data_IF_866469820319
#
_entry.id   IF_866469820319
#
_cell.length_a   1.000
_cell.length_b   1.000
_cell.length_c   1.000
_cell.angle_alpha   90.00
_cell.angle_beta   90.00
_cell.angle_gamma   90.00
#
_symmetry.space_group_name_H-M   'P 1'
#
loop_
_entity.id
_entity.type
_entity.pdbx_description
1 polymer ?
#
# COMPACT_ATOMS: atom_id res chain seq x y z
N UNK A 1 -37.53 52.95 -21.25
CA UNK A 1 -37.03 53.10 -20.00
C UNK A 1 -37.03 51.57 -19.38
N UNK A 2 -36.27 51.06 -18.85
CA UNK A 2 -36.02 49.65 -17.70
C UNK A 2 -37.20 49.33 -17.14
N UNK A 3 -37.60 47.79 -17.23
CA UNK A 3 -38.19 46.97 -15.95
C UNK A 3 -37.20 46.64 -15.17
N UNK A 4 -37.42 46.97 -13.95
CA UNK A 4 -37.17 46.23 -12.50
C UNK A 4 -37.90 45.16 -12.36
N UNK A 5 -37.52 43.76 -12.98
CA UNK A 5 -38.01 42.69 -11.89
C UNK A 5 -36.90 41.93 -11.26
N UNK A 6 -36.81 42.26 -9.65
CA UNK A 6 -36.13 41.31 -8.83
C UNK A 6 -36.48 39.71 -8.95
N UNK A 7 -35.57 39.38 -9.17
CA UNK A 7 -35.09 37.82 -9.41
C UNK A 7 -34.26 37.06 -8.32
N UNK A 8 -35.31 37.27 -7.11
CA UNK A 8 -33.98 36.39 -5.83
C UNK A 8 -33.25 34.46 -6.49
N UNK A 9 -31.77 34.54 -6.81
CA UNK A 9 -31.72 33.29 -6.78
C UNK A 9 -31.43 32.84 -5.38
N UNK A 10 -32.15 31.67 -4.66
CA UNK A 10 -32.02 30.69 -4.13
C UNK A 10 -31.13 29.79 -4.81
N UNK A 11 -30.45 29.75 -4.16
CA UNK A 11 -29.31 28.61 -4.58
C UNK A 11 -29.84 27.43 -3.90
N UNK A 12 -30.62 26.11 -3.71
CA UNK A 12 -30.97 25.24 -3.31
C UNK A 12 -29.10 24.38 -3.13
N UNK A 13 -28.58 24.49 -1.97
CA UNK A 13 -27.48 23.48 -1.88
C UNK A 13 -28.11 22.04 -1.67
N UNK A 14 -28.36 21.23 -2.78
CA UNK A 14 -28.38 19.84 -2.59
C UNK A 14 -27.52 19.27 -2.16
N UNK A 15 -27.13 18.64 -1.17
CA UNK A 15 -26.48 18.01 -0.38
C UNK A 15 -26.60 16.21 -0.60
N UNK A 16 -26.24 16.28 -1.93
CA UNK A 16 -25.74 14.77 -2.81
C UNK A 16 -25.49 13.71 -0.79
N UNK A 17 -26.04 13.52 -0.73
CA UNK A 17 -25.90 12.27 0.50
C UNK A 17 -25.73 11.37 -0.24
N UNK A 18 -24.24 10.86 -0.69
CA UNK A 18 -24.13 9.32 -1.45
C UNK A 18 -24.15 8.67 -0.18
N UNK A 19 -24.78 8.04 -0.87
CA UNK A 19 -25.24 6.26 -0.39
C UNK A 19 -24.06 5.56 -0.33
N UNK A 20 -24.02 4.43 1.20
CA UNK A 20 -22.82 4.06 1.41
C UNK A 20 -22.87 2.50 0.90
N UNK A 21 -23.83 2.81 0.30
CA UNK A 21 -24.48 1.06 -0.17
C UNK A 21 -24.38 0.27 -1.55
N UNK A 22 -23.30 1.22 -2.28
CA UNK A 22 -22.70 1.00 -3.50
C UNK A 22 -21.38 0.40 -3.32
N UNK A 23 -20.72 -0.42 -2.92
CA UNK A 23 -19.80 -1.17 -2.66
C UNK A 23 -20.06 -2.50 -2.37
N UNK A 24 -21.12 -2.81 -3.20
CA UNK A 24 -20.81 -4.26 -3.63
C UNK A 24 -20.90 -4.33 -5.21
N UNK A 25 -19.52 -4.35 -5.76
CA UNK A 25 -19.44 -5.07 -7.05
C UNK A 25 -19.47 -6.67 -7.32
N UNK A 26 -21.16 -7.20 -8.04
CA UNK A 26 -21.06 -8.22 -7.72
C UNK A 26 -20.36 -9.35 -8.50
N UNK A 27 -19.41 -10.33 -8.26
CA UNK A 27 -18.36 -11.24 -8.85
C UNK A 27 -17.01 -10.39 -9.35
N UNK A 28 -16.41 -9.88 -8.63
CA UNK A 28 -15.20 -10.54 -8.45
C UNK A 28 -14.98 -11.70 -7.72
N UNK A 29 -14.61 -12.73 -8.82
CA UNK A 29 -13.99 -14.15 -8.30
C UNK A 29 -12.74 -13.77 -7.48
N UNK A 30 -13.56 -14.21 -6.19
CA UNK A 30 -11.65 -13.94 -5.41
C UNK A 30 -10.85 -15.42 -6.14
N UNK A 31 -9.59 -14.71 -6.65
CA UNK A 31 -8.38 -15.40 -6.61
C UNK A 31 -8.15 -16.02 -5.04
N UNK A 32 -8.46 -17.18 -5.19
CA UNK A 32 -8.47 -18.63 -4.74
C UNK A 32 -7.22 -18.33 -4.21
N UNK A 33 -7.12 -18.76 -2.82
CA UNK A 33 -6.29 -18.59 -1.78
C UNK A 33 -4.99 -19.46 -2.01
N UNK A 34 -4.87 -20.84 -3.55
CA UNK A 34 -4.10 -21.56 -4.18
C UNK A 34 -2.84 -21.05 -4.44
N UNK A 35 -2.77 -19.83 -4.79
CA UNK A 35 -1.32 -18.97 -5.15
C UNK A 35 -0.94 -18.32 -4.75
N UNK A 36 -0.69 -18.91 -3.05
CA UNK A 36 0.23 -17.96 -2.24
C UNK A 36 1.64 -18.09 -3.06
N UNK A 37 2.30 -16.89 -3.31
CA UNK A 37 3.35 -16.83 -4.11
C UNK A 37 4.28 -16.80 -2.59
N UNK A 38 5.34 -17.98 -2.79
CA UNK A 38 6.26 -17.95 -0.97
C UNK A 38 7.62 -17.16 -2.41
N UNK A 39 8.22 -16.34 -1.69
CA UNK A 39 9.59 -16.20 -2.22
C UNK A 39 10.26 -17.16 -1.80
N UNK A 40 11.46 -17.18 -3.01
CA UNK A 40 12.70 -18.16 -2.57
C UNK A 40 13.98 -17.11 -1.97
N UNK A 41 13.42 -15.57 -2.36
CA UNK A 41 14.45 -14.87 -2.00
C UNK A 41 16.02 -14.46 -3.05
N UNK A 42 14.88 -14.91 -4.65
CA UNK A 42 16.08 -14.49 -5.58
C UNK A 42 16.04 -13.28 -6.03
N UNK A 43 15.23 -12.44 -5.39
CA UNK A 43 15.39 -10.88 -5.91
C UNK A 43 14.83 -10.38 -4.53
N UNK A 44 16.28 -9.84 -3.84
CA UNK A 44 15.97 -8.98 -2.33
C UNK A 44 16.02 -7.52 -3.05
N UNK A 45 15.11 -6.64 -2.94
CA UNK A 45 14.74 -5.48 -3.20
C UNK A 45 15.77 -4.40 -2.60
N UNK A 46 16.02 -3.37 -3.00
CA UNK A 46 16.85 -2.61 -2.55
C UNK A 46 16.42 -1.15 -1.64
N UNK A 47 16.61 -0.97 -0.79
CA UNK A 47 16.58 0.58 -0.08
C UNK A 47 16.76 1.49 -1.05
N UNK A 48 15.76 2.57 -1.58
CA UNK A 48 15.98 3.73 -2.27
C UNK A 48 16.34 4.70 -1.64
N UNK A 49 17.79 5.07 -2.13
CA UNK A 49 18.55 6.25 -2.11
C UNK A 49 18.11 7.76 -2.11
N UNK A 50 17.53 8.62 -2.11
CA UNK A 50 16.98 9.52 -2.05
C UNK A 50 18.58 10.59 -2.67
N UNK A 51 18.28 11.95 -4.03
CA UNK A 51 19.82 12.22 -3.98
C UNK A 51 19.89 13.31 -2.90
N UNK A 52 19.14 13.77 -2.33
CA UNK A 52 18.89 14.50 -1.09
C UNK A 52 18.93 14.37 0.32
N UNK A 53 19.65 14.82 0.93
CA UNK A 53 19.50 14.00 2.63
C UNK A 53 18.20 14.60 2.83
N UNK A 54 17.68 16.05 2.79
CA UNK A 54 16.49 16.67 2.72
C UNK A 54 15.57 16.59 1.91
N UNK A 55 15.30 15.10 0.92
CA UNK A 55 14.25 15.03 0.47
C UNK A 55 13.49 14.06 0.74
N UNK A 56 12.02 14.58 0.76
CA UNK A 56 11.01 13.91 0.78
C UNK A 56 9.89 13.49 -0.23
N UNK A 57 8.98 12.23 0.47
CA UNK A 57 8.06 11.96 -0.97
C UNK A 57 7.27 13.14 -1.55
N UNK A 58 6.92 14.22 -0.93
CA UNK A 58 6.27 15.15 -1.46
C UNK A 58 7.08 16.07 -2.66
N UNK A 59 8.56 15.97 -2.43
CA UNK A 59 9.82 16.65 -3.02
C UNK A 59 9.99 15.93 -4.06
N UNK A 60 9.96 14.89 -4.18
CA UNK A 60 10.50 14.36 -5.38
C UNK A 60 9.58 13.08 -6.22
N UNK A 61 8.18 12.93 -5.04
CA UNK A 61 7.13 11.87 -6.24
C UNK A 61 5.72 12.75 -5.74
N UNK A 62 5.35 14.07 -6.21
CA UNK A 62 4.34 15.11 -6.06
C UNK A 62 3.06 14.35 -6.91
N UNK A 63 2.27 14.50 -6.30
CA UNK A 63 0.88 14.19 -7.36
C UNK A 63 0.38 14.37 -7.80
N UNK A 64 0.74 14.34 -9.47
CA UNK A 64 0.75 14.75 -10.69
C UNK A 64 0.25 13.41 -11.70
N UNK A 65 -0.07 13.92 -12.94
CA UNK A 65 -0.85 12.80 -14.20
C UNK A 65 0.85 12.08 -14.15
N UNK A 66 0.70 10.91 -14.92
CA UNK A 66 1.53 10.43 -15.98
C UNK A 66 1.19 10.87 -17.53
N UNK A 67 2.43 11.86 -17.87
CA UNK A 67 2.15 12.61 -18.78
C UNK A 67 2.36 11.56 -20.30
N UNK A 68 2.59 10.39 -20.26
CA UNK A 68 2.56 8.94 -21.18
C UNK A 68 1.64 8.23 -21.30
N UNK A 69 0.87 8.30 -20.09
CA UNK A 69 0.04 7.45 -20.35
C UNK A 69 -1.57 7.69 -20.86
N UNK A 70 -1.89 6.58 -21.68
CA UNK A 70 -3.38 7.03 -22.61
C UNK A 70 -4.43 7.14 -21.47
N UNK A 71 -4.75 7.10 -20.51
CA UNK A 71 -5.26 7.42 -19.52
C UNK A 71 -4.79 8.13 -18.47
N UNK A 72 -5.32 9.60 -18.00
CA UNK A 72 -4.77 10.42 -16.87
C UNK A 72 -4.36 9.50 -15.69
N UNK A 73 -3.62 8.96 -15.73
CA UNK A 73 -3.48 8.09 -13.80
C UNK A 73 -2.88 9.35 -13.34
N UNK A 74 -3.18 9.66 -12.16
CA UNK A 74 -3.01 10.70 -10.88
C UNK A 74 -2.00 9.36 -10.37
N UNK A 75 -1.00 9.71 -9.73
CA UNK A 75 0.29 8.91 -8.84
C UNK A 75 1.23 9.48 -8.21
N UNK A 76 2.05 9.55 -6.70
CA UNK A 76 3.00 10.33 -6.87
C UNK A 76 3.77 9.95 -7.81
N UNK A 77 4.34 10.59 -8.62
CA UNK A 77 5.37 10.41 -9.76
C UNK A 77 6.75 10.74 -9.73
N UNK A 78 7.75 9.99 -9.90
CA UNK A 78 8.81 10.86 -9.79
C UNK A 78 9.05 12.07 -11.12
N UNK A 79 9.39 13.13 -10.99
CA UNK A 79 9.72 14.15 -11.66
C UNK A 79 11.58 13.70 -12.31
N UNK A 80 11.58 13.94 -13.07
CA UNK A 80 12.90 14.34 -13.90
C UNK A 80 13.66 15.75 -13.51
N UNK A 81 14.90 15.87 -13.45
CA UNK A 81 15.71 17.75 -12.94
C UNK A 81 14.78 18.49 -14.15
N UNK A 82 13.67 18.43 -15.03
CA UNK A 82 12.92 19.41 -16.01
C UNK A 82 11.42 19.26 -14.88
N UNK A 83 11.43 19.28 -13.96
CA UNK A 83 9.88 18.81 -13.17
C UNK A 83 8.86 18.19 -13.86
N UNK A 84 9.53 17.00 -15.23
CA UNK A 84 8.07 16.24 -15.99
C UNK A 84 8.14 14.83 -15.34
N UNK A 85 6.95 14.49 -15.36
CA UNK A 85 6.83 13.24 -15.12
C UNK A 85 6.75 12.27 -15.98
N UNK A 86 8.19 12.39 -16.83
CA UNK A 86 8.45 11.19 -17.47
C UNK A 86 9.58 10.44 -16.86
N UNK A 87 9.70 10.35 -15.92
CA UNK A 87 10.07 9.30 -14.89
C UNK A 87 9.07 8.12 -14.90
N UNK A 88 9.57 6.76 -15.33
CA UNK A 88 9.05 5.48 -14.89
C UNK A 88 8.89 4.85 -13.36
N UNK A 89 9.04 6.01 -12.41
CA UNK A 89 9.02 5.62 -11.08
C UNK A 89 7.94 6.45 -10.44
N UNK A 90 7.29 5.43 -9.56
CA UNK A 90 6.06 6.01 -8.54
C UNK A 90 6.01 5.81 -6.73
N UNK A 91 5.36 6.32 -6.23
CA UNK A 91 5.60 6.13 -4.79
C UNK A 91 4.11 5.93 -4.07
N UNK A 92 4.44 4.70 -3.61
CA UNK A 92 3.01 4.33 -2.84
C UNK A 92 3.65 4.18 -0.90
N UNK A 93 2.73 5.66 -0.29
CA UNK A 93 2.99 5.75 1.14
C UNK A 93 2.43 4.09 2.14
N UNK A 94 2.91 3.63 2.85
CA UNK A 94 2.52 2.58 3.90
C UNK A 94 2.34 2.73 5.04
N UNK A 95 1.31 2.35 5.92
CA UNK A 95 1.36 2.48 6.82
C UNK A 95 0.46 1.21 7.47
N UNK A 96 1.20 0.51 8.89
CA UNK A 96 0.72 -0.23 9.86
C UNK A 96 0.00 0.13 11.34
N UNK A 97 -0.69 0.01 12.02
CA UNK A 97 -1.11 0.34 13.25
C UNK A 97 -1.30 -0.62 13.86
N UNK A 98 -1.51 -0.96 15.50
CA UNK A 98 -1.95 -1.54 16.38
C UNK A 98 -1.65 -0.96 18.03
N UNK A 99 -3.14 -0.99 18.28
CA UNK A 99 -3.52 -0.49 19.29
C UNK A 99 -3.52 -1.52 20.56
N UNK A 100 -3.31 -1.61 21.84
CA UNK A 100 -2.95 -2.86 22.92
C UNK A 100 -1.74 -3.75 22.21
N UNK A 101 -0.82 -3.43 21.34
CA UNK A 101 0.46 -3.87 20.70
C UNK A 101 0.68 -5.30 21.31
N UNK A 102 0.34 -6.61 20.30
CA UNK A 102 0.32 -7.91 20.99
C UNK A 102 -0.52 -8.54 22.36
N UNK A 103 -1.55 -7.89 22.81
CA UNK A 103 -2.37 -8.25 23.88
C UNK A 103 -3.74 -8.72 23.35
N UNK A 104 -4.39 -9.18 24.29
CA UNK A 104 -5.73 -10.31 23.95
C UNK A 104 -6.84 -8.50 23.09
N UNK A 105 -6.61 -7.54 23.66
CA UNK A 105 -7.78 -6.50 23.19
C UNK A 105 -7.04 -5.90 22.07
N UNK A 106 -6.00 -6.22 21.32
CA UNK A 106 -5.30 -5.56 20.00
C UNK A 106 -6.49 -5.45 18.96
N UNK A 107 -5.82 -3.98 18.40
CA UNK A 107 -7.03 -3.39 17.37
C UNK A 107 -5.91 -2.92 16.44
N UNK A 108 -5.48 -3.52 15.28
CA UNK A 108 -4.89 -3.81 14.35
C UNK A 108 -5.36 -2.90 12.57
N UNK A 109 -4.77 -2.36 12.28
CA UNK A 109 -5.27 -1.56 10.99
C UNK A 109 -4.32 -1.28 10.19
N UNK A 110 -4.26 -1.86 8.55
CA UNK A 110 -3.18 -1.17 7.70
C UNK A 110 -3.94 -0.28 6.42
N UNK A 111 -2.84 0.28 5.79
CA UNK A 111 -3.11 0.95 4.66
C UNK A 111 -2.04 1.18 4.01
N UNK A 112 -2.82 1.74 2.76
CA UNK A 112 -1.82 2.02 2.08
C UNK A 112 -2.52 3.57 0.72
N UNK A 113 -1.51 4.69 0.37
CA UNK A 113 -1.94 5.63 0.17
C UNK A 113 -0.72 5.77 -1.25
N UNK A 114 -1.16 5.67 -2.43
CA UNK A 114 -0.71 5.53 -3.76
C UNK A 114 -1.21 7.09 -5.03
N UNK A 115 -2.09 8.28 -4.44
CA UNK A 115 -2.11 9.79 -4.79
C UNK A 115 -3.22 9.92 -4.08
N UNK A 116 -3.05 11.83 -4.19
CA UNK A 116 -3.75 12.33 -3.24
C UNK A 116 -5.82 12.62 -3.72
N UNK A 117 -5.73 11.84 -4.58
CA UNK A 117 -7.31 12.16 -4.77
C UNK A 117 -8.41 11.33 -3.42
N UNK A 118 -9.43 11.65 -3.39
CA UNK A 118 -9.83 11.25 -2.67
C UNK A 118 -10.34 9.33 -2.69
N UNK A 119 -9.98 8.96 -3.75
CA UNK A 119 -10.05 7.20 -3.25
C UNK A 119 -8.81 6.70 -3.43
N UNK A 120 -7.70 7.82 -2.96
CA UNK A 120 -5.99 7.28 -3.60
C UNK A 120 -5.66 6.39 -2.13
N UNK A 121 -6.18 5.85 -2.00
CA UNK A 121 -5.76 4.91 -0.73
C UNK A 121 -6.80 3.54 -0.70
N UNK A 122 -6.28 2.83 -0.12
CA UNK A 122 -7.23 1.51 0.79
C UNK A 122 -6.54 1.62 2.29
N UNK A 123 -7.33 0.87 2.97
CA UNK A 123 -7.96 0.98 4.42
C UNK A 123 -8.26 -0.72 4.59
N UNK A 124 -7.82 -1.47 5.71
CA UNK A 124 -8.43 -2.68 5.66
C UNK A 124 -8.00 -2.81 7.32
N UNK A 125 -8.61 -3.61 7.87
CA UNK A 125 -8.11 -4.06 9.98
C UNK A 125 -7.56 -5.44 9.52
N UNK A 126 -6.27 -5.46 10.18
CA UNK A 126 -5.36 -6.93 10.15
C UNK A 126 -5.57 -7.96 10.31
N UNK A 127 -6.05 -8.77 10.07
CA UNK A 127 -6.50 -10.45 9.89
C UNK A 127 -6.18 -11.20 10.96
N UNK A 128 -6.75 -12.30 11.56
CA UNK A 128 -6.18 -12.89 12.65
C UNK A 128 -5.75 -14.04 12.05
N UNK A 129 -5.97 -14.64 10.86
CA UNK A 129 -5.29 -15.43 10.05
C UNK A 129 -4.38 -14.98 9.02
N UNK A 130 -3.21 -15.48 8.89
CA UNK A 130 -2.21 -15.29 8.09
C UNK A 130 -2.22 -15.86 6.98
N UNK A 131 -1.73 -15.27 5.17
CA UNK A 131 -1.52 -16.24 4.85
C UNK A 131 -1.23 -17.51 4.64
N UNK A 132 -0.86 -18.52 5.29
CA UNK A 132 -0.93 -19.51 5.72
C UNK A 132 -2.27 -20.37 6.21
N UNK A 133 -2.99 -19.41 6.39
CA UNK A 133 -4.55 -19.93 7.00
C UNK A 133 -4.17 -20.12 8.97
N UNK A 134 -3.28 -19.73 9.54
CA UNK A 134 -2.74 -19.89 10.49
C UNK A 134 -3.21 -18.82 11.65
N UNK A 135 -3.31 -18.72 12.53
CA UNK A 135 -3.73 -17.86 13.66
C UNK A 135 -2.73 -16.79 14.17
N UNK A 136 -2.86 -15.81 14.01
CA UNK A 136 -1.49 -14.91 14.69
C UNK A 136 -1.59 -13.95 15.78
N UNK A 137 -1.06 -13.20 16.72
CA UNK A 137 -1.52 -11.96 17.45
C UNK A 137 -1.23 -10.93 16.75
N UNK A 138 -2.44 -10.08 16.94
CA UNK A 138 -2.07 -9.09 16.33
C UNK A 138 -1.60 -7.88 16.51
N UNK A 139 -0.21 -7.56 15.79
CA UNK A 139 1.19 -6.64 16.58
C UNK A 139 1.11 -5.30 15.38
N UNK A 140 1.82 -4.12 15.55
CA UNK A 140 2.22 -3.50 14.62
C UNK A 140 2.92 -4.33 13.16
N UNK A 141 4.26 -4.69 13.42
CA UNK A 141 4.85 -5.73 12.80
C UNK A 141 4.36 -6.20 11.70
N UNK A 142 3.40 -6.71 11.95
CA UNK A 142 2.48 -7.58 11.17
C UNK A 142 1.32 -6.67 10.05
N UNK A 143 0.83 -5.88 11.14
CA UNK A 143 0.33 -4.83 10.05
C UNK A 143 0.89 -3.77 9.49
N UNK A 144 2.35 -3.72 9.68
CA UNK A 144 3.27 -2.89 8.60
C UNK A 144 3.63 -4.07 7.36
N UNK A 145 3.71 -4.94 7.55
CA UNK A 145 3.96 -5.77 6.67
C UNK A 145 2.81 -6.08 5.74
N UNK A 146 1.76 -6.37 6.19
CA UNK A 146 0.38 -7.07 5.55
C UNK A 146 0.16 -5.19 4.93
N UNK A 147 0.16 -4.03 5.54
CA UNK A 147 -0.04 -3.01 4.32
C UNK A 147 0.64 -2.99 2.82
N UNK A 148 2.16 -3.52 3.17
CA UNK A 148 2.71 -3.29 1.69
C UNK A 148 2.32 -4.71 1.10
N UNK A 149 2.44 -5.76 1.29
CA UNK A 149 1.56 -6.92 0.73
C UNK A 149 0.63 -6.38 -0.34
N UNK A 150 -0.36 -5.98 0.60
CA UNK A 150 -1.50 -4.90 0.49
C UNK A 150 -1.50 -4.13 -1.11
N UNK A 151 -0.68 -3.27 -0.83
CA UNK A 151 -0.08 -2.34 -1.76
C UNK A 151 -0.02 -2.77 -3.17
N UNK A 152 1.31 -3.94 -2.75
CA UNK A 152 1.65 -4.40 -4.37
C UNK A 152 0.69 -5.48 -4.77
N UNK A 153 -0.52 -5.80 -3.84
CA UNK A 153 -1.46 -6.78 -4.44
C UNK A 153 -2.69 -6.45 -4.90
N UNK A 154 -2.86 -4.65 -4.67
CA UNK A 154 -4.26 -4.29 -4.74
C UNK A 154 -4.70 -4.18 -6.37
N UNK A 155 -3.77 -3.87 -7.54
CA UNK A 155 -4.13 -3.60 -8.65
C UNK A 155 -2.86 -3.92 -9.50
N UNK A 156 -3.17 -4.16 -11.36
CA UNK A 156 -1.68 -3.96 -11.74
C UNK A 156 -0.87 -2.60 -11.85
N UNK A 157 -0.48 -2.25 -11.18
CA UNK A 157 0.49 -1.03 -11.08
C UNK A 157 1.52 -0.98 -12.72
N UNK A 158 1.91 -1.87 -13.02
CA UNK A 158 2.43 -1.99 -14.22
C UNK A 158 1.86 -1.12 -15.49
N UNK A 159 0.17 -1.52 -15.62
CA UNK A 159 -0.32 -1.23 -16.72
C UNK A 159 -0.61 0.02 -16.43
N UNK A 160 -0.20 1.01 -15.21
CA UNK A 160 -0.17 2.48 -15.43
C UNK A 160 1.19 2.60 -15.96
N UNK A 161 1.77 2.03 -16.87
CA UNK A 161 3.10 2.06 -17.24
C UNK A 161 4.61 2.18 -16.65
N UNK A 162 4.58 1.97 -15.30
CA UNK A 162 6.03 2.20 -14.48
C UNK A 162 6.41 1.13 -14.73
N UNK A 163 8.12 1.02 -14.12
CA UNK A 163 8.71 -0.10 -14.39
C UNK A 163 9.85 0.33 -13.24
N UNK A 164 9.59 1.50 -12.08
CA UNK A 164 9.74 0.94 -10.65
C UNK A 164 8.90 1.73 -9.90
N UNK A 165 8.67 0.70 -8.73
CA UNK A 165 7.90 1.02 -7.37
C UNK A 165 8.72 1.55 -5.87
N UNK A 166 8.86 2.60 -5.49
CA UNK A 166 8.92 2.89 -4.55
C UNK A 166 7.87 2.35 -3.18
N UNK A 167 7.85 1.62 -2.54
CA UNK A 167 7.82 1.81 -0.66
C UNK A 167 8.35 2.88 -0.12
N UNK A 168 7.23 3.84 0.47
CA UNK A 168 7.84 4.17 1.47
C UNK A 168 6.88 3.60 2.58
N UNK A 169 7.63 3.80 3.87
CA UNK A 169 7.42 3.63 5.26
C UNK A 169 8.28 3.99 6.17
N UNK A 170 7.94 4.53 7.25
CA UNK A 170 8.40 4.97 8.78
C UNK A 170 8.93 3.55 9.63
N UNK A 171 8.77 2.62 9.17
CA UNK A 171 8.75 1.14 9.62
C UNK A 171 10.60 0.73 9.22
N UNK A 172 11.26 1.12 10.29
CA UNK A 172 12.71 0.44 10.35
C UNK A 172 12.52 -0.86 10.06
N UNK A 173 11.50 -1.86 10.73
CA UNK A 173 11.68 -3.41 10.72
C UNK A 173 11.36 -3.51 9.43
N UNK A 174 10.27 -3.03 8.56
CA UNK A 174 9.90 -3.06 6.71
C UNK A 174 11.23 -2.74 6.36
N UNK A 175 11.96 -1.71 6.70
CA UNK A 175 12.88 -1.69 5.56
C UNK A 175 13.87 -2.34 5.46
N UNK A 176 14.56 -2.17 6.49
CA UNK A 176 16.08 -3.05 7.17
C UNK A 176 15.59 -5.05 7.00
N UNK A 177 14.28 -5.49 7.61
CA UNK A 177 14.10 -6.62 7.16
C UNK A 177 13.83 -6.78 5.58
N UNK A 178 12.99 -6.65 5.01
CA UNK A 178 13.14 -6.97 3.16
C UNK A 178 14.47 -6.63 2.23
N UNK A 179 15.39 -5.40 2.91
CA UNK A 179 15.88 -5.11 2.09
C UNK A 179 17.52 -5.79 2.39
N UNK A 180 17.43 -6.56 3.89
CA UNK A 180 18.75 -7.05 4.31
C UNK A 180 18.55 -8.20 5.13
N UNK A 181 17.55 -8.08 6.65
CA UNK A 181 17.73 -9.39 7.37
C UNK A 181 16.78 -10.20 6.82
N UNK A 182 16.06 -10.68 5.72
CA UNK A 182 15.76 -11.36 4.94
C UNK A 182 17.13 -12.43 4.10
N UNK A 183 18.11 -11.83 4.06
CA UNK A 183 19.14 -12.44 3.27
C UNK A 183 19.86 -13.37 3.94
N UNK A 184 19.98 -13.48 5.59
CA UNK A 184 20.24 -13.84 6.29
C UNK A 184 19.26 -14.83 6.96
N UNK A 185 17.91 -14.51 6.98
CA UNK A 185 16.60 -15.51 7.23
C UNK A 185 16.65 -16.45 6.55
N UNK A 186 16.64 -16.32 5.00
CA UNK A 186 16.41 -17.59 4.48
C UNK A 186 18.22 -18.15 3.90
N UNK A 187 19.56 -17.81 4.29
CA UNK A 187 20.31 -18.56 4.65
C UNK A 187 20.35 -19.48 6.00
N UNK A 188 19.64 -19.11 7.16
CA UNK A 188 19.41 -19.53 7.94
C UNK A 188 18.16 -20.14 8.35
N UNK A 189 17.61 -20.73 7.20
CA UNK A 189 16.15 -21.90 6.91
C UNK A 189 14.97 -20.55 8.41
N UNK A 190 15.13 -19.69 7.93
CA UNK A 190 14.32 -19.04 9.23
C UNK A 190 14.23 -19.36 10.47
N UNK A 191 15.26 -19.34 11.03
CA UNK A 191 15.94 -19.97 12.61
C UNK A 191 16.49 -18.38 13.26
N UNK A 192 16.18 -18.06 14.05
CA UNK A 192 17.62 -17.06 14.32
C UNK A 192 18.63 -18.14 15.21
N UNK A 193 19.41 -17.15 15.55
CA UNK A 193 20.98 -17.88 15.83
C UNK A 193 20.47 -18.43 17.75
N UNK A 194 19.01 -18.41 18.22
CA UNK A 194 19.03 -18.87 19.07
C UNK A 194 18.28 -20.13 19.37
N UNK A 195 18.04 -20.67 17.67
CA UNK A 195 17.01 -21.59 17.03
C UNK A 195 15.78 -21.26 17.10
N UNK A 196 15.38 -20.33 17.43
CA UNK A 196 13.62 -19.89 17.83
C UNK A 196 13.42 -19.40 15.82
N UNK A 197 11.90 -20.02 15.87
CA UNK A 197 11.81 -19.46 14.35
C UNK A 197 11.62 -17.79 13.84
N UNK A 198 11.86 -17.85 12.99
CA UNK A 198 11.76 -15.77 13.03
C UNK A 198 10.23 -15.37 12.74
N UNK A 199 9.48 -14.33 13.31
CA UNK A 199 8.35 -13.91 13.82
C UNK A 199 7.88 -12.98 12.00
N UNK A 200 6.67 -13.34 11.96
CA UNK A 200 6.00 -13.13 10.52
C UNK A 200 6.52 -14.08 9.20
N UNK A 201 7.78 -15.15 9.41
CA UNK A 201 7.81 -15.63 8.05
C UNK A 201 6.60 -15.76 7.51
N UNK A 202 5.42 -16.39 7.48
CA UNK A 202 4.14 -16.41 7.30
C UNK A 202 4.17 -14.91 5.58
N UNK A 203 4.33 -13.91 6.53
CA UNK A 203 4.02 -12.34 5.90
C UNK A 203 5.20 -12.01 4.79
N UNK A 204 6.82 -12.23 5.12
CA UNK A 204 7.95 -11.86 4.90
C UNK A 204 8.12 -13.06 3.19
N UNK A 205 7.55 -14.50 3.48
CA UNK A 205 7.18 -15.44 2.28
C UNK A 205 6.33 -14.93 1.22
N UNK A 206 5.93 -14.56 1.63
CA UNK A 206 4.65 -13.81 1.03
C UNK A 206 5.19 -12.33 0.05
N UNK A 207 5.37 -11.49 0.81
CA UNK A 207 6.19 -9.93 0.76
C UNK A 207 7.37 -10.58 -0.58
N UNK A 208 8.17 -11.60 -0.12
CA UNK A 208 9.25 -11.70 -1.09
C UNK A 208 8.55 -12.09 -2.58
N UNK A 209 7.73 -13.20 -2.07
CA UNK A 209 6.88 -13.51 -3.36
C UNK A 209 6.28 -12.67 -4.21
N UNK A 210 5.60 -11.49 -4.09
CA UNK A 210 5.07 -10.43 -4.66
C UNK A 210 6.31 -9.36 -5.37
N UNK A 211 7.36 -9.05 -4.21
CA UNK A 211 8.63 -9.03 -5.12
C UNK A 211 9.18 -9.26 -6.19
N UNK A 212 9.34 -10.73 -6.02
CA UNK A 212 9.82 -11.40 -7.60
C UNK A 212 9.02 -11.89 -8.36
N UNK A 213 7.48 -11.60 -8.48
CA UNK A 213 6.91 -11.21 -9.26
C UNK A 213 6.52 -10.23 -9.86
N UNK A 214 7.00 -8.98 -8.99
CA UNK A 214 7.35 -8.21 -10.18
C UNK A 214 8.43 -7.31 -10.44
N UNK A 215 9.05 -7.91 -10.46
CA UNK A 215 10.79 -8.17 -10.91
C UNK A 215 10.34 -9.25 -12.43
N UNK A 216 9.44 -10.23 -12.12
CA UNK A 216 9.46 -10.96 -13.17
C UNK A 216 8.54 -10.16 -14.24
N UNK A 217 7.49 -8.90 -14.17
CA UNK A 217 7.07 -8.34 -14.81
C UNK A 217 7.63 -7.00 -15.25
N UNK A 218 8.75 -6.97 -14.95
CA UNK A 218 9.63 -5.92 -15.69
C UNK A 218 9.34 -4.65 -14.36
N UNK A 219 8.90 -4.23 -13.10
CA UNK A 219 8.64 -3.20 -12.47
C UNK A 219 9.36 -4.38 -11.14
N UNK A 220 10.42 -3.01 -10.92
CA UNK A 220 11.49 -3.03 -9.78
C UNK A 220 10.80 -2.85 -8.37
N UNK A 221 10.83 -3.46 -7.44
CA UNK A 221 10.25 -2.71 -6.07
C UNK A 221 11.52 -2.04 -5.30
N UNK A 222 11.42 -0.97 -4.57
CA UNK A 222 12.60 -0.45 -3.54
C UNK A 222 12.06 -0.20 -2.46
N UNK A 223 12.17 0.27 -1.40
CA UNK A 223 11.63 0.32 -0.48
C UNK A 223 12.23 1.93 0.46
N UNK A 224 11.94 2.62 1.05
CA UNK A 224 12.46 3.82 1.47
C UNK A 224 11.84 4.58 3.01
N UNK A 225 12.97 4.54 3.55
CA UNK A 225 12.22 4.74 5.06
C UNK A 225 12.32 6.14 5.12
N UNK A 226 11.38 6.76 5.45
CA UNK A 226 11.12 8.13 5.61
C UNK A 226 10.65 8.42 6.77
N UNK A 227 10.46 9.93 7.29
CA UNK A 227 10.29 10.32 8.59
C UNK A 227 8.91 9.89 9.00
N UNK A 228 7.91 9.70 9.89
CA UNK A 228 7.00 9.30 10.33
C UNK A 228 5.93 10.66 9.78
N UNK A 229 6.17 11.72 9.30
CA UNK A 229 5.23 12.95 9.12
C UNK A 229 4.86 13.03 7.73
N UNK A 230 6.10 12.20 6.85
CA UNK A 230 5.76 12.16 5.44
C UNK A 230 4.66 11.19 5.74
N UNK A 231 3.95 10.48 6.30
CA UNK A 231 2.77 9.32 6.29
C UNK A 231 1.46 9.72 6.89
N UNK A 232 1.38 10.85 7.76
CA UNK A 232 0.30 11.19 8.06
C UNK A 232 -0.89 10.72 7.36
N UNK A 233 -1.04 10.63 6.55
CA UNK A 233 -2.36 9.93 5.80
C UNK A 233 -2.67 9.04 5.69
N UNK A 234 -1.73 8.41 5.71
CA UNK A 234 -1.97 6.41 5.52
C UNK A 234 -1.69 6.23 7.35
N UNK A 235 -1.47 7.27 8.08
CA UNK A 235 -1.20 6.60 9.79
C UNK A 235 -2.72 7.11 9.72
N UNK A 236 -3.47 8.19 9.28
CA UNK A 236 -4.50 8.18 9.96
C UNK A 236 -5.52 7.45 9.56
N UNK A 237 -5.58 6.81 8.13
CA UNK A 237 -6.44 5.45 7.78
C UNK A 237 -6.12 4.39 8.43
N UNK A 238 -4.43 3.69 8.38
CA UNK A 238 -4.60 2.88 9.27
C UNK A 238 -4.53 2.53 10.74
N UNK A 239 -5.32 3.65 11.35
CA UNK A 239 -5.64 4.23 12.27
C UNK A 239 -7.47 4.11 12.74
N UNK A 240 -7.84 4.72 11.41
CA UNK A 240 -9.27 4.51 11.45
C UNK A 240 -9.72 3.05 10.77
N UNK A 241 -9.15 2.56 10.30
CA UNK A 241 -8.92 0.67 9.81
C UNK A 241 -9.09 -0.17 11.64
N UNK A 242 -8.16 -0.24 11.63
CA UNK A 242 -8.18 -0.53 12.92
C UNK A 242 -9.48 -0.65 14.13
N UNK A 243 -10.68 0.19 13.73
CA UNK A 243 -11.86 -0.06 14.50
C UNK A 243 -12.75 -0.79 13.07
N UNK A 244 -12.35 -0.70 12.09
CA UNK A 244 -13.43 -1.37 11.07
C UNK A 244 -13.97 -2.97 11.57
N UNK A 245 -14.86 -3.74 10.94
CA UNK A 245 -15.08 -4.70 11.27
C UNK A 245 -14.43 -5.91 10.13
N UNK A 246 -13.84 -6.51 11.29
CA UNK A 246 -12.74 -7.56 11.00
C UNK A 246 -13.12 -8.94 9.98
N UNK A 247 -11.74 -8.76 9.09
CA UNK A 247 -12.41 -10.71 8.29
C UNK A 247 -10.86 -11.20 8.84
N UNK A 248 -11.43 -12.37 9.36
CA UNK A 248 -10.75 -13.26 9.95
C UNK A 248 -9.83 -13.87 9.17
N UNK A 249 -9.74 -14.16 7.64
CA UNK A 249 -9.36 -14.75 6.71
C UNK A 249 -8.45 -13.69 5.63
N UNK A 250 -7.42 -14.22 5.67
CA UNK A 250 -6.38 -13.36 5.00
C UNK A 250 -7.10 -12.96 3.12
N UNK A 251 -7.14 -11.79 2.84
CA UNK A 251 -7.76 -11.63 1.60
C UNK A 251 -7.15 -10.94 1.06
N UNK A 252 -7.04 -10.43 -0.60
CA UNK A 252 -7.05 -9.44 -1.27
C UNK A 252 -8.13 -8.38 -1.04
N UNK A 253 -7.51 -7.30 -1.34
CA UNK A 253 -7.92 -5.58 -0.94
C UNK A 253 -7.85 -5.37 -2.39
N UNK A 254 -9.11 -5.71 -3.46
CA UNK A 254 -9.17 -5.17 -4.41
C UNK A 254 -9.44 -4.56 -5.15
N UNK A 255 -8.74 -3.21 -5.92
CA UNK A 255 -8.64 -1.69 -6.68
C UNK A 255 -9.87 -2.28 -7.53
N UNK A 256 -10.35 -0.95 -8.02
CA UNK A 256 -11.27 -1.09 -8.77
C UNK A 256 -10.50 -0.61 -10.25
N UNK A 257 -9.57 -1.80 -10.44
CA UNK A 257 -8.97 -1.70 -12.57
C UNK A 257 -10.24 -1.56 -13.21
N UNK A 258 -10.52 -0.18 -13.79
CA UNK A 258 -11.32 0.07 -15.08
C UNK A 258 -10.73 -1.35 -16.43
N UNK A 259 -10.99 -2.09 -16.05
CA UNK A 259 -10.87 -2.82 -16.93
C UNK A 259 -11.83 -3.43 -17.61
N UNK A 260 -12.63 -2.23 -18.35
CA UNK A 260 -14.17 -3.07 -19.49
C UNK A 260 -13.61 -4.41 -20.08
N UNK A 261 -13.96 -5.45 -20.17
CA UNK A 261 -13.76 -6.89 -20.20
C UNK A 261 -14.75 -6.30 -21.57
#
# INVERSE_FOLDING_TARGET
MLNLEAMAYQTTMSFHQVNPAQYFAPHMLPRLYTELRVGSGRVIPTEFAPPHPNDTPQSLFPHCPKVTATDRVHRFIRLNHDNRSVEDEFLILTDGTCMDNGRPNARAGCSFVYNESASGYARFPLEYKGPTGQQHTLTNDRAQIRAVIAALRYRDWAMDGFSRLIIATDSEYVVDGITREVYDWIQYSWVTRAGEPIRNRDLWECLLGEVEMWEERGMSVQFWRVPRTSEMKADRHAKTAAFLDRHREFTDVAGISNVSI
#
